data_IF_491987661176
#
_entry.id   IF_491987661176
#
_cell.length_a   1.000
_cell.length_b   1.000
_cell.length_c   1.000
_cell.angle_alpha   90.00
_cell.angle_beta   90.00
_cell.angle_gamma   90.00
#
_symmetry.space_group_name_H-M   'P 1'
#
loop_
_entity.id
_entity.type
_entity.pdbx_description
1 polymer ?
#
# COMPACT_ATOMS: atom_id res chain seq x y z
N UNK A 1 4.35 19.24 -7.32
CA UNK A 1 4.35 18.56 -6.20
C UNK A 1 3.60 17.01 -6.24
N UNK A 2 4.69 16.44 -5.68
CA UNK A 2 3.72 14.73 -5.67
C UNK A 2 3.13 14.82 -4.31
N UNK A 3 1.59 14.17 -4.89
CA UNK A 3 0.94 14.28 -3.68
C UNK A 3 1.28 12.86 -3.66
N UNK A 4 0.65 12.84 -1.60
CA UNK A 4 0.58 11.41 -0.93
C UNK A 4 -0.55 11.05 -0.97
N UNK A 5 -0.44 9.75 -0.81
CA UNK A 5 -1.75 8.87 -0.96
C UNK A 5 -2.75 8.90 0.32
N UNK A 6 -3.83 9.35 0.47
CA UNK A 6 -4.89 9.77 1.65
C UNK A 6 -4.85 8.73 2.72
N UNK A 7 -4.48 7.57 2.26
CA UNK A 7 -4.25 6.26 3.59
C UNK A 7 -3.07 5.82 4.17
N UNK A 8 -1.58 7.15 3.26
CA UNK A 8 -0.58 6.62 3.41
C UNK A 8 -0.31 6.37 5.26
N UNK A 9 -0.99 6.75 6.10
CA UNK A 9 -0.66 7.09 7.31
C UNK A 9 -0.48 5.87 8.36
N UNK A 10 -2.05 5.37 7.41
CA UNK A 10 -2.44 3.67 7.75
C UNK A 10 -2.67 2.77 7.28
N UNK A 11 -1.68 2.98 6.05
CA UNK A 11 -1.99 1.58 5.32
C UNK A 11 -0.66 1.12 5.89
N UNK A 12 -0.80 -0.67 5.70
CA UNK A 12 -0.25 -1.84 6.00
C UNK A 12 1.46 -1.45 5.41
N UNK A 13 1.17 -1.57 3.83
CA UNK A 13 2.88 -0.70 3.29
C UNK A 13 3.30 0.17 3.87
N UNK A 14 3.03 1.13 4.61
CA UNK A 14 4.10 2.01 5.54
C UNK A 14 4.31 1.36 6.22
N UNK A 15 3.82 0.36 7.35
CA UNK A 15 3.92 0.03 8.32
C UNK A 15 5.26 -1.16 7.86
N UNK A 16 5.27 -1.90 6.58
CA UNK A 16 6.28 -2.94 6.71
C UNK A 16 7.20 -2.38 6.17
N UNK A 17 7.03 -1.68 5.05
CA UNK A 17 8.43 -0.69 4.66
C UNK A 17 9.09 -0.28 5.97
N UNK A 18 8.70 0.78 6.96
CA UNK A 18 8.74 1.44 8.38
C UNK A 18 10.00 0.12 9.30
N UNK A 19 9.52 -0.78 9.24
CA UNK A 19 9.77 -2.85 9.65
C UNK A 19 10.92 -3.37 9.10
N UNK A 20 10.99 -2.76 8.27
CA UNK A 20 11.98 -3.25 6.82
C UNK A 20 11.76 -4.53 6.02
N UNK A 21 10.65 -4.77 6.08
CA UNK A 21 9.59 -6.03 5.82
C UNK A 21 9.26 -6.04 4.56
N UNK A 22 9.67 -4.87 4.13
CA UNK A 22 9.24 -4.49 2.09
C UNK A 22 10.13 -3.75 2.21
N UNK A 23 10.29 -3.92 0.69
CA UNK A 23 10.98 -2.54 -0.08
C UNK A 23 10.66 -1.57 0.06
N UNK A 24 11.29 -0.12 -0.19
CA UNK A 24 11.05 1.43 0.15
C UNK A 24 10.52 1.39 -1.23
N UNK A 25 10.75 0.82 -2.25
CA UNK A 25 9.68 1.25 -3.37
C UNK A 25 8.62 1.00 -4.19
N UNK A 26 7.90 -0.14 -2.70
CA UNK A 26 6.03 0.16 -2.58
C UNK A 26 5.96 1.22 -2.39
N UNK A 27 6.51 2.32 -0.81
CA UNK A 27 5.89 3.60 -0.71
C UNK A 27 6.15 4.21 -1.85
N UNK A 28 7.50 4.44 -2.64
CA UNK A 28 7.33 5.56 -3.56
C UNK A 28 7.37 5.34 -4.79
N UNK A 29 6.95 4.25 -4.77
CA UNK A 29 6.29 4.39 -6.40
C UNK A 29 4.60 4.02 -6.65
N UNK A 30 4.37 3.99 -5.45
CA UNK A 30 2.28 3.91 -5.01
C UNK A 30 2.15 5.06 -4.22
N UNK A 31 2.57 4.91 -2.50
CA UNK A 31 1.97 6.04 -1.77
C UNK A 31 2.72 7.33 -2.10
N UNK A 32 3.73 7.77 -2.43
CA UNK A 32 4.62 9.28 -2.06
C UNK A 32 4.17 9.59 -3.24
N UNK A 33 3.36 9.14 -4.24
CA UNK A 33 2.95 9.67 -5.51
C UNK A 33 1.47 10.11 -6.04
N UNK A 34 0.64 9.41 -5.30
CA UNK A 34 -0.49 9.19 -4.96
C UNK A 34 -1.71 8.66 -6.55
N UNK A 35 -0.56 7.18 -6.27
CA UNK A 35 -0.83 6.54 -7.61
C UNK A 35 -2.14 5.24 -7.43
N UNK A 36 -2.78 5.51 -8.30
CA UNK A 36 -4.19 5.29 -8.62
C UNK A 36 -4.75 4.20 -8.80
N UNK A 37 -3.07 3.43 -9.55
CA UNK A 37 -3.30 1.82 -10.09
C UNK A 37 -2.55 0.93 -8.92
N UNK A 38 -2.90 1.44 -7.45
CA UNK A 38 -2.64 0.51 -6.38
C UNK A 38 -4.08 -0.39 -6.26
N UNK A 39 -3.99 -1.14 -6.34
CA UNK A 39 -5.19 -2.25 -5.80
C UNK A 39 -5.89 -1.93 -4.55
N UNK A 40 -5.29 -1.81 -3.89
CA UNK A 40 -5.49 -1.39 -2.26
C UNK A 40 -6.62 -0.22 -2.35
N UNK A 41 -6.18 0.99 -2.88
CA UNK A 41 -6.55 2.27 -3.14
C UNK A 41 -7.52 2.02 -3.59
N UNK A 42 -7.90 1.31 -4.51
CA UNK A 42 -9.09 1.32 -5.42
C UNK A 42 -10.22 0.56 -4.51
N UNK A 43 -9.85 -0.62 -3.85
CA UNK A 43 -10.57 -1.39 -3.11
C UNK A 43 -10.95 -0.81 -1.78
N UNK A 44 -10.48 0.23 -1.03
CA UNK A 44 -10.82 1.13 -0.56
C UNK A 44 -11.77 2.26 -0.61
N UNK A 45 -11.76 2.65 -1.58
CA UNK A 45 -12.59 3.72 -2.64
C UNK A 45 -14.18 3.05 -3.10
N UNK A 46 -13.64 1.72 -3.27
CA UNK A 46 -15.22 0.69 -3.29
C UNK A 46 -15.63 0.04 -1.92
N UNK A 47 -15.13 0.52 -0.63
CA UNK A 47 -15.76 -0.01 0.56
C UNK A 47 -15.12 -1.80 0.38
N UNK A 48 -14.19 -2.14 -0.43
CA UNK A 48 -14.42 -3.48 -0.71
C UNK A 48 -13.07 -4.31 0.35
N UNK A 49 -13.29 -5.18 1.06
CA UNK A 49 -12.36 -5.74 2.05
C UNK A 49 -11.02 -6.03 1.43
N UNK A 50 -9.70 -5.99 1.90
CA UNK A 50 -8.76 -6.84 1.20
C UNK A 50 -7.91 -7.34 2.62
N UNK A 51 -7.01 -8.11 2.70
CA UNK A 51 -5.84 -7.97 3.57
C UNK A 51 -4.75 -7.17 3.75
N UNK A 52 -4.57 -7.52 5.32
CA UNK A 52 -3.02 -6.26 5.44
C UNK A 52 -1.59 -6.52 4.97
N UNK A 53 -2.09 -7.97 4.78
CA UNK A 53 -0.42 -8.64 3.67
C UNK A 53 -0.40 -8.42 1.87
N UNK A 54 -1.82 -7.96 1.77
CA UNK A 54 -2.17 -7.33 0.60
C UNK A 54 -0.93 -6.58 -0.25
N UNK A 55 -0.11 -6.62 -1.34
CA UNK A 55 0.64 -5.48 -1.96
C UNK A 55 -0.49 -4.41 -3.11
N UNK A 56 0.69 -3.57 -2.79
CA UNK A 56 -0.25 -2.41 -4.03
C UNK A 56 -0.18 -3.12 -5.64
N UNK A 57 0.20 -4.18 -6.00
CA UNK A 57 -0.40 -4.29 -7.23
C UNK A 57 -1.29 -5.96 -7.39
N UNK A 58 -1.98 -6.52 -5.79
CA UNK A 58 -2.95 -7.18 -5.21
C UNK A 58 -1.89 -8.56 -4.60
N UNK A 59 -0.80 -8.78 -5.21
CA UNK A 59 -0.13 -9.67 -4.37
C UNK A 59 -0.52 -10.04 -3.06
N UNK A 60 -0.62 -11.57 -2.94
CA UNK A 60 -0.90 -11.60 -0.93
C UNK A 60 0.46 -12.32 -0.83
N UNK A 61 1.12 -11.46 0.08
CA UNK A 61 2.45 -12.17 1.08
C UNK A 61 2.31 -12.61 2.48
N UNK A 62 2.04 -13.84 2.29
CA UNK A 62 1.76 -14.57 3.62
C UNK A 62 2.87 -14.22 4.78
N UNK A 63 4.45 -14.21 4.03
CA UNK A 63 5.21 -14.28 4.79
C UNK A 63 5.25 -12.87 5.95
N UNK A 64 4.25 -11.77 5.69
CA UNK A 64 4.05 -10.45 6.04
C UNK A 64 2.86 -10.37 7.47
N UNK A 65 2.52 -11.49 7.38
CA UNK A 65 0.94 -11.84 8.12
C UNK A 65 1.33 -11.92 9.81
#
# INVERSE_FOLDING_TARGET
>A
MKKICKWYYCCPIKFYVDKGKLDKKWVENYCLVDNHDCIRYQMEEKGQYHPDNMLPDGTIREDLD
#
